data_IF_596225886923
#
_entry.id   IF_596225886923
#
_cell.length_a   1.000
_cell.length_b   1.000
_cell.length_c   1.000
_cell.angle_alpha   90.00
_cell.angle_beta   90.00
_cell.angle_gamma   90.00
#
_symmetry.space_group_name_H-M   'P 1'
#
loop_
_entity.id
_entity.type
_entity.pdbx_description
1 polymer ?
#
# COMPACT_ATOMS: atom_id res chain seq x y z
N UNK A 1 12.28 -14.00 -16.98
CA UNK A 1 11.47 -14.62 -16.69
C UNK A 1 11.47 -14.81 -15.19
N UNK A 2 10.00 -14.79 -14.19
CA UNK A 2 10.36 -14.83 -13.07
C UNK A 2 10.26 -15.97 -12.15
N UNK A 3 10.89 -16.66 -12.49
CA UNK A 3 10.92 -17.97 -12.26
C UNK A 3 10.72 -18.49 -10.73
N UNK A 4 9.67 -17.92 -10.11
CA UNK A 4 9.35 -18.17 -8.64
C UNK A 4 7.91 -17.72 -8.27
N UNK A 5 7.37 -18.31 -7.28
CA UNK A 5 5.97 -18.23 -6.77
C UNK A 5 5.81 -16.63 -5.81
N UNK A 6 5.77 -15.69 -7.03
CA UNK A 6 5.15 -14.65 -6.26
C UNK A 6 4.02 -14.60 -5.12
N UNK A 7 4.60 -14.81 -3.95
CA UNK A 7 3.42 -15.18 -2.72
C UNK A 7 3.58 -13.35 -2.20
N UNK A 8 4.24 -12.70 -2.04
CA UNK A 8 4.28 -11.39 -1.65
C UNK A 8 4.75 -10.05 -2.10
N UNK A 9 3.90 -9.06 -2.32
CA UNK A 9 4.08 -7.85 -3.15
C UNK A 9 3.84 -6.96 -1.66
N UNK A 10 4.98 -5.45 -1.97
CA UNK A 10 4.96 -4.65 -1.17
C UNK A 10 4.27 -3.45 -2.63
N UNK A 11 3.24 -2.72 -1.68
CA UNK A 11 2.67 -1.73 -2.55
C UNK A 11 2.69 -0.08 -1.69
N UNK A 12 3.69 0.40 -2.61
CA UNK A 12 3.68 1.80 -2.51
C UNK A 12 3.25 3.09 -3.57
N UNK A 13 3.03 4.02 -3.07
CA UNK A 13 2.27 5.24 -3.96
C UNK A 13 3.08 6.24 -3.76
N UNK A 14 4.37 7.01 -4.70
CA UNK A 14 4.67 8.26 -4.61
C UNK A 14 4.10 9.42 -5.91
N UNK A 15 4.11 10.61 -5.44
CA UNK A 15 3.75 11.89 -6.13
C UNK A 15 4.60 12.04 -6.92
N UNK A 16 5.00 12.55 -8.83
CA UNK A 16 6.28 12.96 -9.24
C UNK A 16 5.69 14.36 -9.74
N UNK A 17 6.64 15.29 -9.13
CA UNK A 17 6.07 17.06 -9.51
C UNK A 17 6.43 17.28 -10.98
N UNK A 18 6.07 17.88 -11.57
CA UNK A 18 6.70 18.15 -12.94
C UNK A 18 6.74 20.32 -12.48
N UNK A 19 7.78 20.33 -13.13
CA UNK A 19 8.05 22.10 -13.54
C UNK A 19 7.81 22.32 -14.23
N UNK A 20 6.65 22.54 -15.01
CA UNK A 20 5.59 23.08 -15.53
C UNK A 20 4.09 23.88 -15.55
N UNK A 21 3.56 24.79 -16.08
CA UNK A 21 2.45 25.54 -15.79
C UNK A 21 1.31 24.99 -15.77
N UNK A 22 0.84 24.16 -16.91
CA UNK A 22 -0.51 23.98 -17.79
C UNK A 22 -0.12 22.48 -17.38
N UNK A 23 -1.51 21.92 -16.94
CA UNK A 23 -1.99 20.78 -16.99
C UNK A 23 -2.12 19.79 -18.20
N UNK A 24 -2.35 18.61 -18.20
CA UNK A 24 -2.88 17.81 -19.22
C UNK A 24 -4.01 16.81 -18.53
N UNK A 25 -4.25 15.42 -19.52
CA UNK A 25 -4.89 14.62 -19.18
C UNK A 25 -4.06 13.78 -18.13
N UNK A 26 -3.07 13.29 -17.35
CA UNK A 26 -2.73 13.24 -16.42
C UNK A 26 -1.39 13.80 -15.52
N UNK A 27 -1.34 14.70 -15.77
CA UNK A 27 -0.87 15.80 -14.45
C UNK A 27 -1.47 17.16 -14.61
N UNK A 28 -1.99 16.66 -13.05
CA UNK A 28 -2.91 17.72 -12.66
C UNK A 28 -2.33 18.06 -11.34
N UNK A 29 -2.86 19.46 -11.10
CA UNK A 29 -3.05 19.75 -9.70
C UNK A 29 -3.12 18.93 -8.70
N UNK A 30 -2.71 18.65 -6.85
CA UNK A 30 -2.99 17.63 -6.46
C UNK A 30 -2.24 18.33 -4.92
N UNK A 31 -3.28 17.22 -4.04
CA UNK A 31 -2.41 17.35 -2.81
C UNK A 31 -1.34 17.30 -2.93
N UNK A 32 -0.11 17.78 -1.94
CA UNK A 32 0.93 17.88 -1.80
C UNK A 32 1.28 17.88 -0.33
N UNK A 33 1.97 17.31 0.62
CA UNK A 33 2.55 17.13 1.74
C UNK A 33 3.67 17.92 1.76
N UNK A 34 4.29 18.22 0.79
CA UNK A 34 5.56 19.29 0.50
C UNK A 34 5.50 20.26 0.51
N UNK A 35 4.00 21.11 0.22
CA UNK A 35 3.40 22.30 -0.16
C UNK A 35 3.27 22.56 -1.80
N UNK A 36 3.56 22.28 -2.32
CA UNK A 36 4.33 21.97 -3.94
C UNK A 36 2.36 21.99 -4.67
N UNK A 37 1.66 22.71 -4.21
CA UNK A 37 0.33 22.76 -5.06
C UNK A 37 -0.17 23.45 -6.16
N UNK A 38 0.96 23.92 -6.11
CA UNK A 38 0.93 24.66 -7.95
C UNK A 38 1.70 23.96 -9.30
N UNK A 39 2.38 22.66 -8.57
CA UNK A 39 2.85 21.96 -9.70
C UNK A 39 2.02 20.87 -10.26
N UNK A 40 1.69 20.53 -11.45
CA UNK A 40 0.93 19.55 -12.07
C UNK A 40 1.85 18.25 -11.56
N UNK A 41 1.25 17.29 -10.92
CA UNK A 41 1.72 15.81 -10.88
C UNK A 41 0.78 14.88 -11.31
N UNK A 42 1.67 13.48 -10.86
CA UNK A 42 1.43 12.10 -11.11
C UNK A 42 1.16 11.51 -9.74
N UNK A 43 0.23 10.76 -9.94
CA UNK A 43 0.17 9.57 -9.09
C UNK A 43 1.10 8.05 -9.23
N UNK A 44 2.28 7.50 -8.79
CA UNK A 44 3.00 6.59 -9.25
C UNK A 44 2.66 5.40 -8.31
N UNK A 45 1.78 4.35 -8.83
CA UNK A 45 1.06 3.02 -7.77
C UNK A 45 2.69 2.14 -8.07
N UNK A 46 3.82 1.19 -7.18
CA UNK A 46 4.36 0.88 -7.43
C UNK A 46 4.29 -0.58 -6.23
N UNK A 47 4.50 -2.07 -7.55
CA UNK A 47 4.32 -3.14 -6.25
C UNK A 47 5.76 -3.55 -6.74
N UNK A 48 5.83 -4.47 -5.63
CA UNK A 48 7.67 -4.14 -5.38
C UNK A 48 8.05 -5.70 -5.13
N UNK A 49 8.50 -6.65 -5.33
CA UNK A 49 8.71 -8.52 -4.47
C UNK A 49 9.74 -8.28 -3.64
N UNK A 50 9.87 -9.15 -2.79
CA UNK A 50 10.22 -9.42 -1.32
C UNK A 50 11.97 -8.92 -1.68
N UNK A 51 12.56 -8.97 -3.13
CA UNK A 51 14.11 -8.80 -2.99
C UNK A 51 13.90 -7.68 -3.59
N UNK A 52 13.15 -6.51 -3.12
CA UNK A 52 13.40 -5.14 -3.97
C UNK A 52 13.20 -4.97 -5.92
N UNK A 53 13.06 -5.70 -6.67
CA UNK A 53 12.84 -5.53 -7.69
C UNK A 53 11.36 -5.43 -7.73
N UNK A 54 10.76 -4.10 -8.37
CA UNK A 54 10.01 -3.87 -9.34
C UNK A 54 9.37 -4.75 -10.42
N UNK A 55 8.01 -4.99 -10.19
CA UNK A 55 7.17 -6.42 -10.68
C UNK A 55 5.80 -5.32 -11.39
N UNK A 56 5.49 -4.38 -10.92
CA UNK A 56 4.30 -4.04 -11.28
C UNK A 56 3.90 -2.44 -11.20
N UNK A 57 3.65 -1.34 -12.23
CA UNK A 57 3.36 -0.44 -11.98
C UNK A 57 2.19 0.41 -12.45
N UNK A 58 1.83 1.22 -11.75
CA UNK A 58 0.51 2.29 -12.40
C UNK A 58 0.56 3.94 -12.27
N UNK A 59 0.38 4.54 -13.44
CA UNK A 59 0.17 5.95 -13.57
C UNK A 59 -1.29 6.32 -13.07
N UNK A 60 -1.51 7.26 -12.88
CA UNK A 60 -2.48 8.03 -12.05
C UNK A 60 -2.53 9.52 -12.16
N UNK A 61 -3.85 9.73 -12.37
CA UNK A 61 -4.35 11.35 -12.54
C UNK A 61 -3.46 12.53 -11.29
N UNK A 62 -2.60 13.32 -11.60
CA UNK A 62 -2.06 13.52 -10.22
C UNK A 62 -3.14 14.31 -8.51
N UNK A 63 -4.67 14.32 -9.45
CA UNK A 63 -5.71 14.51 -8.20
C UNK A 63 -6.38 13.25 -7.86
N UNK A 64 -6.13 12.04 -8.31
CA UNK A 64 -6.45 10.71 -7.58
C UNK A 64 -6.30 10.56 -5.91
N UNK A 65 -6.81 10.43 -5.76
CA UNK A 65 -6.77 9.83 -3.37
C UNK A 65 -5.68 8.49 -4.21
N UNK A 66 -5.12 8.54 -3.43
CA UNK A 66 -3.43 7.44 -3.17
C UNK A 66 -4.33 6.66 -2.71
N UNK A 67 -5.69 6.03 -1.77
CA UNK A 67 -5.98 4.75 -1.45
C UNK A 67 -6.85 4.33 -2.23
N UNK A 68 -7.19 5.16 -4.03
CA UNK A 68 -8.21 4.38 -4.97
C UNK A 68 -6.71 3.24 -5.65
N UNK A 69 -6.08 3.53 -5.65
CA UNK A 69 -4.84 2.85 -6.69
C UNK A 69 -3.93 1.86 -6.67
N UNK A 70 -4.73 1.05 -5.22
CA UNK A 70 -4.02 0.11 -4.39
C UNK A 70 -5.03 -1.34 -5.44
N UNK A 71 -6.45 -1.86 -5.32
CA UNK A 71 -7.27 -2.40 -6.10
C UNK A 71 -6.88 -2.41 -7.18
N UNK A 72 -7.15 -1.91 -7.89
CA UNK A 72 -6.85 -1.93 -9.64
C UNK A 72 -5.35 -2.49 -10.09
N UNK A 73 -4.28 -2.05 -9.05
CA UNK A 73 -3.28 -2.74 -9.70
C UNK A 73 -3.17 -3.76 -9.23
N UNK A 74 -3.47 -4.27 -8.14
CA UNK A 74 -3.28 -6.06 -7.87
C UNK A 74 -4.09 -6.65 -8.31
N UNK A 75 -5.48 -6.38 -8.66
CA UNK A 75 -6.50 -7.24 -9.93
C UNK A 75 -5.73 -7.33 -11.04
N UNK A 76 -5.12 -6.41 -11.80
CA UNK A 76 -4.70 -6.85 -12.77
C UNK A 76 -3.24 -7.25 -12.94
N UNK A 77 -2.68 -7.34 -12.08
CA UNK A 77 -1.16 -7.83 -11.47
C UNK A 77 -1.49 -9.74 -11.28
N UNK A 78 -2.81 -10.17 -10.52
CA UNK A 78 -3.15 -11.24 -10.07
C UNK A 78 -3.83 -11.83 -11.19
N UNK A 79 -4.84 -11.56 -11.80
CA UNK A 79 -4.79 -11.78 -13.22
C UNK A 79 -3.80 -12.14 -14.34
N UNK A 80 -2.88 -11.33 -14.31
CA UNK A 80 -1.86 -11.39 -15.53
C UNK A 80 -0.84 -12.42 -15.47
N UNK A 81 -0.49 -12.80 -13.88
CA UNK A 81 0.36 -13.24 -13.25
C UNK A 81 -0.19 -15.09 -12.98
N UNK A 82 -1.67 -15.33 -13.13
CA UNK A 82 -2.59 -16.44 -12.57
C UNK A 82 -2.45 -16.69 -11.05
N UNK A 83 -1.77 -15.57 -10.44
CA UNK A 83 -1.62 -16.04 -8.76
C UNK A 83 -2.49 -16.40 -8.38
N UNK A 84 -2.81 -17.61 -7.68
CA UNK A 84 -4.11 -18.28 -6.58
C UNK A 84 -4.06 -16.94 -5.46
N UNK A 85 -2.89 -17.32 -4.57
CA UNK A 85 -2.41 -16.38 -3.51
C UNK A 85 -1.79 -15.05 -3.37
N UNK A 86 -1.95 -14.27 -2.83
CA UNK A 86 -0.92 -12.88 -3.08
C UNK A 86 -1.32 -12.46 -1.64
N UNK A 87 -0.42 -12.03 -1.26
CA UNK A 87 -0.18 -11.01 0.33
C UNK A 87 0.72 -9.82 0.18
N UNK A 88 -0.43 -8.51 0.43
CA UNK A 88 -0.17 -7.27 -0.39
C UNK A 88 0.19 -6.64 1.04
N UNK A 89 1.31 -6.04 1.32
CA UNK A 89 1.94 -5.48 2.08
C UNK A 89 2.13 -3.75 1.69
N UNK A 90 1.29 -3.01 2.82
CA UNK A 90 1.53 -1.73 2.65
C UNK A 90 1.00 -1.00 4.19
N UNK A 91 1.39 0.28 3.47
CA UNK A 91 2.02 1.93 4.97
C UNK A 91 0.00 1.82 5.27
N UNK A 92 -0.58 2.40 5.93
CA UNK A 92 -1.41 2.47 6.51
C UNK A 92 -2.05 4.08 6.04
N UNK A 93 -0.89 4.56 5.18
CA UNK A 93 -1.57 5.90 4.56
C UNK A 93 -1.99 5.70 3.52
N UNK A 94 -2.35 4.33 2.93
CA UNK A 94 -2.86 3.88 1.22
C UNK A 94 -3.96 3.49 1.72
N UNK A 95 -4.80 2.77 2.69
CA UNK A 95 -5.73 2.35 2.99
C UNK A 95 -6.70 3.04 3.65
N UNK A 96 -7.62 3.31 3.03
CA UNK A 96 -9.28 3.92 4.19
C UNK A 96 -9.81 2.09 4.60
N UNK A 97 -10.69 2.35 5.38
CA UNK A 97 -11.38 1.42 5.91
C UNK A 97 -12.19 0.60 4.82
N UNK A 98 -12.60 1.48 3.71
CA UNK A 98 -12.93 1.03 2.74
C UNK A 98 -12.62 0.09 1.81
N UNK A 99 -11.34 0.65 1.74
CA UNK A 99 -10.66 -0.62 1.11
C UNK A 99 -9.70 -1.86 1.70
N UNK A 100 -9.08 -1.84 2.53
CA UNK A 100 -9.55 -3.05 3.73
C UNK A 100 -11.20 -3.61 3.36
N UNK A 101 -12.16 -3.33 3.49
CA UNK A 101 -13.15 -3.86 3.51
C UNK A 101 -13.34 -4.43 2.20
N UNK A 102 -12.96 -3.99 0.97
CA UNK A 102 -12.82 -4.51 -0.14
C UNK A 102 -11.65 -5.72 -1.05
N UNK A 103 -10.37 -5.47 -0.13
CA UNK A 103 -9.36 -7.04 -0.16
C UNK A 103 -9.95 -7.77 0.85
N UNK A 104 -10.86 -7.35 1.94
CA UNK A 104 -11.07 -8.68 2.54
C UNK A 104 -12.15 -9.68 1.79
N UNK A 105 -13.10 -8.88 1.04
CA UNK A 105 -14.32 -8.96 0.77
C UNK A 105 -13.61 -9.33 -0.82
N UNK A 106 -12.75 -9.59 -1.67
CA UNK A 106 -12.33 -9.93 -2.54
C UNK A 106 -11.29 -11.68 -2.44
N UNK A 107 -10.98 -11.92 -1.18
CA UNK A 107 -10.29 -12.53 -0.47
C UNK A 107 -8.81 -12.56 -0.51
N UNK A 108 -8.56 -11.15 -0.38
CA UNK A 108 -6.81 -11.04 -0.37
C UNK A 108 -6.33 -10.98 1.22
N UNK A 109 -5.09 -12.06 0.95
CA UNK A 109 -4.40 -11.26 2.20
C UNK A 109 -3.44 -10.42 2.15
N UNK A 110 -3.18 -9.61 3.45
CA UNK A 110 -2.72 -8.50 3.83
C UNK A 110 -2.20 -8.25 4.91
N UNK A 111 -1.14 -7.08 5.08
CA UNK A 111 -0.37 -6.71 6.09
C UNK A 111 -0.23 -5.18 5.93
N UNK A 112 -0.87 -4.43 6.93
CA UNK A 112 -1.03 -3.43 6.72
C UNK A 112 -0.25 -2.38 7.88
N UNK A 113 0.54 -1.42 8.19
CA UNK A 113 1.16 -0.80 9.01
C UNK A 113 -0.24 -0.13 10.11
N UNK A 114 0.76 -0.06 11.22
CA UNK A 114 -0.45 0.62 12.05
C UNK A 114 -0.17 1.76 12.53
N UNK A 115 -1.08 2.85 12.70
CA UNK A 115 -1.26 3.63 13.42
C UNK A 115 -1.67 4.23 14.63
N UNK A 116 -0.25 3.79 15.27
CA UNK A 116 0.00 3.29 16.60
C UNK A 116 -0.36 4.76 17.65
N UNK A 117 -0.35 5.40 17.23
CA UNK A 117 -0.36 6.80 17.89
C UNK A 117 -2.52 7.19 17.73
N UNK A 118 -3.14 6.49 17.47
CA UNK A 118 -4.57 6.53 16.99
C UNK A 118 -4.98 5.44 17.81
N UNK A 119 -4.80 4.94 18.56
CA UNK A 119 -5.14 3.36 18.77
C UNK A 119 -5.08 3.82 20.54
N UNK A 120 -6.01 2.84 20.82
CA UNK A 120 -6.74 2.87 22.17
C UNK A 120 -5.36 3.17 23.56
N UNK A 121 -5.49 3.62 24.69
CA UNK A 121 -4.35 3.31 25.60
C UNK A 121 -3.95 2.25 26.20
N UNK A 122 -4.67 1.16 25.92
CA UNK A 122 -5.30 -0.26 26.05
C UNK A 122 -4.41 -1.26 25.42
N UNK A 123 -4.92 -0.58 23.97
CA UNK A 123 -3.57 -1.55 22.75
C UNK A 123 -2.34 -1.20 23.07
N UNK A 124 -2.10 0.63 23.17
CA UNK A 124 -0.67 1.28 23.26
C UNK A 124 0.31 0.52 23.85
N UNK A 125 -0.36 0.47 25.64
CA UNK A 125 0.30 -0.57 26.72
C UNK A 125 0.64 -1.33 25.92
N UNK A 126 -0.31 -2.57 25.56
CA UNK A 126 0.08 -3.88 24.97
C UNK A 126 1.60 -4.04 23.76
N UNK A 127 1.41 -2.92 23.15
CA UNK A 127 2.47 -2.71 22.31
C UNK A 127 3.78 -2.61 22.83
N UNK A 128 3.28 -1.75 23.59
CA UNK A 128 5.14 -1.31 24.27
C UNK A 128 5.27 -2.53 25.50
N UNK A 129 4.80 -2.91 25.77
CA UNK A 129 5.15 -4.15 26.65
C UNK A 129 5.70 -4.97 25.81
N UNK A 130 5.27 -5.50 24.81
CA UNK A 130 5.93 -6.55 24.07
C UNK A 130 7.26 -6.37 24.37
N UNK A 131 8.05 -7.36 25.00
CA UNK A 131 9.50 -7.13 24.59
C UNK A 131 9.84 -8.09 23.02
N UNK A 132 10.09 -7.42 22.24
CA UNK A 132 10.94 -7.90 21.21
C UNK A 132 12.04 -8.83 21.40
N UNK A 133 12.14 -9.91 22.10
CA UNK A 133 13.18 -10.56 21.78
C UNK A 133 13.51 -11.20 20.23
N UNK A 134 14.60 -11.26 19.90
CA UNK A 134 15.69 -10.70 18.47
C UNK A 134 15.03 -12.48 17.92
N UNK A 135 15.09 -13.31 19.20
CA UNK A 135 14.94 -14.72 18.60
C UNK A 135 13.79 -15.49 18.52
N UNK A 136 12.60 -15.09 19.12
CA UNK A 136 11.40 -15.46 19.41
C UNK A 136 10.47 -14.43 17.89
N UNK A 137 10.53 -14.60 17.24
CA UNK A 137 9.49 -13.62 15.92
C UNK A 137 8.34 -14.81 16.24
N UNK A 138 7.04 -14.35 16.88
CA UNK A 138 5.85 -14.61 17.03
C UNK A 138 5.27 -14.42 15.93
N UNK A 139 4.61 -14.97 14.88
CA UNK A 139 3.46 -14.14 14.08
C UNK A 139 2.25 -13.86 14.34
N UNK A 140 1.86 -14.46 15.49
CA UNK A 140 1.16 -13.66 16.39
C UNK A 140 1.15 -12.37 16.91
N UNK A 141 2.08 -11.45 16.99
CA UNK A 141 2.46 -10.24 17.26
C UNK A 141 2.08 -9.07 16.04
N UNK A 142 2.44 -9.60 14.74
CA UNK A 142 1.98 -9.26 13.41
C UNK A 142 0.66 -9.13 13.42
N UNK A 143 -0.12 -7.85 13.60
CA UNK A 143 -1.23 -6.98 14.20
C UNK A 143 -2.09 -7.91 12.33
N UNK A 144 -2.13 -8.45 12.88
CA UNK A 144 -3.40 -9.36 11.74
C UNK A 144 -4.14 -9.41 12.41
N UNK A 145 -5.56 -8.51 12.04
CA UNK A 145 -6.92 -8.31 12.54
C UNK A 145 -7.85 -9.42 11.13
N UNK A 146 -7.74 -10.55 11.49
CA UNK A 146 -8.38 -11.45 10.78
C UNK A 146 -10.15 -10.91 11.07
N UNK A 147 -10.66 -10.46 10.21
CA UNK A 147 -11.82 -10.33 10.31
C UNK A 147 -12.67 -11.34 10.32
N UNK A 148 -13.62 -11.83 11.67
CA UNK A 148 -14.13 -12.41 11.92
C UNK A 148 -15.58 -12.47 11.10
#
# INVERSE_FOLDING_TARGET
MLGGIVNVVFYDVTTIYFQIDDEDEIRKRGFSKEGRHQNPQIVLGLLVGLEGYPLAYEIHEGNKFKGHTILPIIDAFKAKYKLDKLIVITDTGLLSSSNVKELQKKGYEFILGARIKNESTAVKQKILSLKLDDKNWDSSLLFYKRAD
#
